data_IF_725720652585
#
_entry.id   IF_725720652585
#
_cell.length_a   1.000
_cell.length_b   1.000
_cell.length_c   1.000
_cell.angle_alpha   90.00
_cell.angle_beta   90.00
_cell.angle_gamma   90.00
#
_symmetry.space_group_name_H-M   'P 1'
#
loop_
_entity.id
_entity.type
_entity.pdbx_description
1 polymer ?
#
# COMPACT_ATOMS: atom_id res chain seq x y z
N UNK A 1 -0.05 -7.12 6.61
CA UNK A 1 -0.31 -5.71 5.49
C UNK A 1 -1.94 -5.99 5.30
N UNK A 2 -2.55 -6.76 5.19
CA UNK A 2 -3.80 -7.26 4.62
C UNK A 2 -4.22 -8.47 5.56
N UNK A 3 -4.59 -7.77 6.93
CA UNK A 3 -5.28 -8.47 7.72
C UNK A 3 -6.30 -7.97 8.20
N UNK A 4 -7.62 -8.86 8.73
CA UNK A 4 -8.94 -8.41 8.28
C UNK A 4 -9.02 -9.07 9.84
N UNK A 5 -10.16 -8.40 10.89
CA UNK A 5 -10.53 -8.96 12.17
C UNK A 5 -11.84 -9.86 12.00
N UNK A 6 -12.00 -10.38 13.15
CA UNK A 6 -13.19 -11.29 13.06
C UNK A 6 -14.51 -11.09 12.47
N UNK A 7 -14.72 -9.46 12.11
CA UNK A 7 -16.30 -9.12 11.74
C UNK A 7 -15.64 -8.32 10.22
N UNK A 8 -14.47 -8.97 9.77
CA UNK A 8 -14.11 -8.54 8.09
C UNK A 8 -13.67 -7.22 7.95
N UNK A 9 -13.28 -6.66 8.93
CA UNK A 9 -12.89 -5.08 9.07
C UNK A 9 -11.94 -4.71 8.75
N UNK A 10 -11.31 -4.32 8.16
CA UNK A 10 -9.74 -3.87 7.41
C UNK A 10 -8.67 -3.38 9.47
N UNK A 11 -8.20 -4.04 9.26
CA UNK A 11 -6.66 -4.11 10.93
C UNK A 11 -6.40 -2.56 10.24
N UNK A 12 -6.71 -1.52 10.97
CA UNK A 12 -5.54 0.04 10.52
C UNK A 12 -3.91 -0.71 11.01
N UNK A 13 -3.11 0.15 10.40
CA UNK A 13 -1.41 -0.09 10.21
C UNK A 13 -1.03 0.50 9.85
N UNK A 14 0.65 1.24 10.66
CA UNK A 14 1.16 1.98 10.08
C UNK A 14 2.58 1.88 9.78
N UNK A 15 2.77 2.59 8.77
CA UNK A 15 4.19 2.29 8.11
C UNK A 15 5.01 3.65 7.17
N UNK A 16 6.61 3.37 7.52
CA UNK A 16 6.99 4.43 6.74
C UNK A 16 8.21 3.58 5.62
N UNK A 17 7.70 4.48 4.52
CA UNK A 17 7.98 4.10 3.44
C UNK A 17 9.18 5.25 2.83
N UNK A 18 9.98 5.09 1.77
CA UNK A 18 10.54 5.92 1.00
C UNK A 18 10.05 5.92 -0.57
N UNK A 19 9.47 7.27 -1.00
CA UNK A 19 9.20 7.83 -2.11
C UNK A 19 10.25 7.25 -3.20
N UNK A 20 10.31 7.02 -4.62
CA UNK A 20 11.16 7.03 -5.50
C UNK A 20 10.91 7.82 -6.67
N UNK A 21 11.89 9.09 -6.85
CA UNK A 21 11.49 9.62 -8.15
C UNK A 21 12.27 8.88 -8.93
N UNK A 22 11.55 8.55 -10.26
CA UNK A 22 12.14 7.93 -11.40
C UNK A 22 12.87 8.44 -12.51
N UNK A 23 12.39 10.14 -12.19
CA UNK A 23 12.43 10.80 -13.88
C UNK A 23 14.36 11.56 -12.92
N UNK A 24 14.43 11.46 -11.42
CA UNK A 24 15.32 12.05 -11.52
C UNK A 24 16.31 10.68 -11.05
N UNK A 25 16.12 9.84 -10.98
CA UNK A 25 16.41 8.86 -10.25
C UNK A 25 17.69 8.32 -9.32
N UNK A 26 16.63 9.51 -7.77
CA UNK A 26 16.74 9.92 -6.97
C UNK A 26 16.48 8.80 -5.76
N UNK A 27 16.46 8.94 -4.40
CA UNK A 27 15.91 8.37 -3.80
C UNK A 27 15.18 9.37 -3.39
N UNK A 28 13.68 8.89 -3.01
CA UNK A 28 12.55 10.19 -2.49
C UNK A 28 12.23 10.19 -1.31
N UNK A 29 11.33 11.08 -0.69
CA UNK A 29 11.04 11.44 0.71
C UNK A 29 10.71 10.51 1.42
N UNK A 30 10.93 10.27 2.90
CA UNK A 30 10.22 9.19 3.72
C UNK A 30 8.77 9.99 4.06
N UNK A 31 8.11 9.06 3.93
CA UNK A 31 6.77 9.43 4.23
C UNK A 31 5.96 8.14 5.27
N UNK A 32 5.10 8.69 5.63
CA UNK A 32 4.74 7.92 7.33
C UNK A 32 2.76 7.86 7.15
N UNK A 33 2.48 7.24 7.52
CA UNK A 33 1.20 6.49 7.36
C UNK A 33 0.52 5.80 8.59
N UNK A 34 -0.12 6.81 9.58
CA UNK A 34 -0.49 5.87 10.71
C UNK A 34 -2.18 5.94 10.35
N UNK A 35 -2.42 4.11 10.51
CA UNK A 35 -3.85 4.00 10.80
C UNK A 35 -4.03 3.82 9.33
N UNK A 36 -3.69 3.36 8.44
CA UNK A 36 -3.89 3.37 6.74
C UNK A 36 -4.90 1.96 7.01
N UNK A 37 -5.19 1.44 5.78
CA UNK A 37 -5.71 0.42 5.63
C UNK A 37 -5.79 0.14 4.23
N UNK A 38 -5.50 -1.34 3.37
CA UNK A 38 -5.94 -1.42 2.26
C UNK A 38 -6.83 -1.17 1.68
N UNK A 39 -6.53 -0.23 0.71
CA UNK A 39 -8.23 0.39 -0.27
C UNK A 39 -9.15 -0.68 -0.66
N UNK A 40 -8.66 -2.53 -1.34
CA UNK A 40 -9.29 -3.34 -1.56
C UNK A 40 -10.39 -3.79 -0.47
N UNK A 41 -10.27 -2.95 0.60
CA UNK A 41 -11.31 -3.41 1.61
C UNK A 41 -11.87 -2.05 1.77
N UNK A 42 -12.03 -1.24 1.25
CA UNK A 42 -12.52 0.28 1.94
C UNK A 42 -13.90 0.09 0.54
N UNK A 43 -14.98 -0.21 1.55
CA UNK A 43 -16.40 -0.30 1.14
C UNK A 43 -17.14 1.11 0.15
N UNK A 44 -16.60 2.12 0.02
CA UNK A 44 -16.97 3.13 -0.45
C UNK A 44 -16.33 3.82 -1.21
N UNK A 45 -15.17 3.28 -1.91
CA UNK A 45 -14.35 3.80 -3.15
C UNK A 45 -14.37 3.25 -4.70
N UNK A 46 -14.56 3.86 -6.02
CA UNK A 46 -14.49 3.09 -6.84
C UNK A 46 -13.78 2.06 -7.15
N UNK A 47 -14.50 0.80 -7.95
CA UNK A 47 -13.36 -0.58 -8.47
C UNK A 47 -12.49 -0.52 -8.52
N UNK A 48 -12.23 0.74 -9.75
CA UNK A 48 -10.88 1.11 -10.32
C UNK A 48 -9.48 1.61 -9.19
N UNK A 49 -10.12 1.87 -8.07
CA UNK A 49 -9.00 2.25 -7.13
C UNK A 49 -9.04 1.36 -5.83
N UNK A 50 -9.71 0.50 -5.63
CA UNK A 50 -10.05 -0.84 -4.95
C UNK A 50 -8.53 -1.57 -5.42
N UNK A 51 -8.75 -1.70 -6.32
CA UNK A 51 -7.51 -3.15 -7.42
C UNK A 51 -6.50 -2.45 -8.21
N UNK A 52 -5.76 -3.06 -7.43
CA UNK A 52 -4.34 -2.86 -7.91
C UNK A 52 -3.64 -3.43 -9.06
N UNK A 53 -4.65 -4.71 -9.24
CA UNK A 53 -4.32 -5.86 -10.16
C UNK A 53 -5.54 -5.92 -10.97
N UNK A 54 -5.39 -5.57 -12.39
CA UNK A 54 -5.86 -6.07 -13.33
C UNK A 54 -7.52 -6.83 -13.47
N UNK A 55 -8.70 -5.64 -14.05
CA UNK A 55 -9.61 -5.72 -14.45
C UNK A 55 -9.83 -7.35 -14.94
N UNK A 56 -8.96 -8.01 -15.72
CA UNK A 56 -8.66 -9.55 -16.03
C UNK A 56 -8.19 -10.41 -15.07
N UNK A 57 -8.88 -11.70 -14.68
CA UNK A 57 -8.76 -12.51 -13.85
C UNK A 57 -7.23 -13.15 -13.42
N UNK A 58 -6.21 -12.57 -14.22
CA UNK A 58 -5.32 -13.25 -13.95
C UNK A 58 -3.64 -12.05 -13.57
N UNK A 59 -2.89 -12.23 -12.62
CA UNK A 59 -2.01 -11.69 -12.15
C UNK A 59 -1.01 -11.03 -13.59
N UNK A 60 -0.58 -9.60 -14.00
CA UNK A 60 0.51 -9.78 -14.46
C UNK A 60 1.61 -10.46 -14.61
N UNK A 61 2.64 -11.56 -14.94
CA UNK A 61 3.58 -11.94 -14.81
C UNK A 61 4.65 -10.94 -13.91
N UNK A 62 4.93 -9.27 -14.45
CA UNK A 62 5.38 -8.01 -13.48
C UNK A 62 4.64 -7.93 -12.35
N UNK A 63 3.61 -8.48 -11.69
CA UNK A 63 3.30 -8.21 -10.29
C UNK A 63 4.33 -8.39 -8.88
N UNK A 64 5.10 -9.36 -9.72
CA UNK A 64 6.21 -9.43 -8.27
C UNK A 64 7.32 -8.44 -8.36
N UNK A 65 7.94 -7.84 -9.63
CA UNK A 65 8.52 -6.77 -9.56
C UNK A 65 8.01 -5.50 -9.54
N UNK A 66 6.49 -5.43 -9.68
CA UNK A 66 5.75 -4.35 -9.45
C UNK A 66 5.07 -4.23 -8.15
N UNK A 67 5.58 -4.85 -7.03
CA UNK A 67 4.58 -5.03 -6.19
C UNK A 67 4.51 -4.19 -5.12
N UNK A 68 3.23 -3.43 -5.28
CA UNK A 68 2.79 -1.89 -5.18
C UNK A 68 1.75 -2.26 -4.42
N UNK A 69 1.41 -1.73 -3.49
CA UNK A 69 -0.53 -1.65 -2.73
C UNK A 69 -1.21 -0.01 -2.67
N UNK A 70 -2.13 0.01 -2.80
CA UNK A 70 -2.63 1.12 -2.85
C UNK A 70 -3.29 1.17 -0.76
N UNK A 71 -2.95 2.19 -0.47
CA UNK A 71 -2.91 2.38 1.29
C UNK A 71 -4.15 3.70 1.47
N UNK A 72 -5.04 3.30 2.14
CA UNK A 72 -5.99 4.29 2.51
C UNK A 72 -5.74 4.89 3.69
N UNK A 73 -5.01 6.34 3.71
CA UNK A 73 -4.82 7.04 4.99
C UNK A 73 -6.33 7.14 5.91
N UNK A 74 -6.29 7.79 6.93
CA UNK A 74 -7.87 8.28 7.69
C UNK A 74 -8.29 9.36 7.02
N UNK A 75 -7.33 10.10 6.25
CA UNK A 75 -8.02 11.60 5.85
C UNK A 75 -8.35 10.88 4.49
N UNK A 76 -8.40 9.90 4.31
CA UNK A 76 -9.05 9.56 3.02
C UNK A 76 -7.88 9.76 1.72
N UNK A 77 -6.99 10.01 2.11
CA UNK A 77 -5.71 10.03 1.31
C UNK A 77 -5.57 8.67 0.37
N UNK A 78 -5.29 8.44 -0.77
CA UNK A 78 -5.16 7.15 -1.31
C UNK A 78 -3.69 7.40 -2.11
N UNK A 79 -2.52 6.32 -1.03
CA UNK A 79 -1.04 6.39 -1.53
C UNK A 79 -0.66 4.89 -2.36
N UNK A 80 -0.45 4.99 -3.27
CA UNK A 80 0.27 3.95 -3.71
C UNK A 80 1.92 3.53 -3.12
N UNK A 81 1.76 2.60 -2.62
CA UNK A 81 3.32 2.13 -2.12
C UNK A 81 4.01 1.16 -2.93
N UNK A 82 4.98 0.71 -3.19
CA UNK A 82 5.96 -0.18 -3.29
C UNK A 82 6.49 -0.44 -1.99
N UNK A 83 6.16 -1.97 -2.04
CA UNK A 83 5.99 -3.11 -0.31
C UNK A 83 7.69 -2.87 -0.20
N UNK A 84 8.66 -3.04 -1.56
CA UNK A 84 9.87 -3.04 -1.05
C UNK A 84 10.78 -1.68 -0.54
N UNK A 85 10.02 -0.66 -0.75
CA UNK A 85 10.45 0.74 0.00
C UNK A 85 9.62 1.04 1.38
N UNK A 86 9.50 0.06 1.89
CA UNK A 86 8.64 0.21 3.75
C UNK A 86 9.92 -0.04 4.57
N UNK A 87 9.91 0.69 5.18
CA UNK A 87 11.51 0.67 6.23
C UNK A 87 11.02 0.34 7.77
N UNK A 88 9.39 0.51 7.80
CA UNK A 88 9.28 0.33 9.40
C UNK A 88 7.47 -0.20 8.60
N UNK A 89 6.93 -1.16 9.49
CA UNK A 89 5.65 -1.61 9.73
C UNK A 89 5.30 -2.21 11.04
N UNK A 90 4.43 -0.97 11.53
CA UNK A 90 3.72 -0.98 12.93
C UNK A 90 4.58 -0.75 13.83
N UNK A 91 5.54 0.43 14.09
CA UNK A 91 6.81 0.70 14.67
C UNK A 91 7.95 -0.36 14.56
N UNK A 92 7.97 -1.52 13.68
CA UNK A 92 9.36 -2.16 13.81
C UNK A 92 9.89 -1.81 12.63
N UNK A 93 11.32 -2.54 12.49
CA UNK A 93 12.31 -2.28 11.18
C UNK A 93 11.82 -3.37 10.18
N UNK A 94 11.89 -3.11 9.53
CA UNK A 94 11.66 -4.20 8.12
C UNK A 94 13.50 -4.39 8.32
N UNK A 95 13.73 -5.69 7.96
CA UNK A 95 14.99 -6.37 7.26
C UNK A 95 14.51 -7.30 6.33
N UNK A 96 15.29 -6.40 5.03
CA UNK A 96 15.35 -6.99 4.18
C UNK A 96 16.25 -8.18 3.17
#
# INVERSE_FOLDING_TARGET
MDRLDHKNRPVPFSIVFYTADKKLNKGGERKEIKGGVLTKHVKGLPIHIRRVDGFAGSKSPKHYENATRNVSSPDGSITKVHIRLITYFNGLRIIW
#
